data_IF_566314988226
#
_entry.id   IF_566314988226
#
_cell.length_a   1.000
_cell.length_b   1.000
_cell.length_c   1.000
_cell.angle_alpha   90.00
_cell.angle_beta   90.00
_cell.angle_gamma   90.00
#
_symmetry.space_group_name_H-M   'P 1'
#
loop_
_entity.id
_entity.type
_entity.pdbx_description
1 polymer ?
#
# COMPACT_ATOMS: atom_id res chain seq x y z
N UNK A 1 27.91 32.94 49.28
CA UNK A 1 28.01 31.49 48.41
C UNK A 1 27.00 31.50 47.38
N UNK A 2 27.64 31.17 45.79
CA UNK A 2 26.87 30.99 44.55
C UNK A 2 26.86 29.98 44.27
N UNK A 3 25.92 28.70 44.10
CA UNK A 3 25.44 27.84 43.30
C UNK A 3 24.66 27.67 42.42
N UNK A 4 25.11 27.42 41.21
CA UNK A 4 24.88 27.88 40.19
C UNK A 4 25.80 27.10 39.10
N UNK A 5 24.51 26.40 38.26
CA UNK A 5 24.53 25.77 37.19
C UNK A 5 24.44 24.46 36.28
N UNK A 6 24.48 23.01 37.32
CA UNK A 6 24.56 21.81 37.05
C UNK A 6 23.17 21.22 36.76
N UNK A 7 21.98 21.85 37.71
CA UNK A 7 21.16 21.13 37.46
C UNK A 7 20.08 21.28 36.38
N UNK A 8 20.06 22.74 35.75
CA UNK A 8 20.00 23.10 34.61
C UNK A 8 20.54 22.77 33.46
N UNK A 9 21.40 22.14 33.39
CA UNK A 9 21.80 22.40 32.11
C UNK A 9 21.91 20.49 31.34
N UNK A 10 21.65 19.50 32.13
CA UNK A 10 21.29 18.34 31.97
C UNK A 10 19.59 18.33 31.40
N UNK A 11 18.73 18.84 31.88
CA UNK A 11 17.27 18.96 31.88
C UNK A 11 17.80 19.71 30.56
N UNK A 12 17.85 20.70 29.63
CA UNK A 12 18.31 20.78 28.96
C UNK A 12 18.45 20.27 27.79
N UNK A 13 19.75 19.61 27.79
CA UNK A 13 20.34 18.49 27.34
C UNK A 13 18.92 17.07 26.49
N UNK A 14 18.81 16.66 27.83
CA UNK A 14 17.14 15.72 27.44
C UNK A 14 16.12 15.92 26.76
N UNK A 15 15.68 17.72 27.34
CA UNK A 15 14.79 18.18 26.08
C UNK A 15 15.38 18.09 24.87
N UNK A 16 16.47 18.72 24.62
CA UNK A 16 17.09 18.79 22.98
C UNK A 16 17.14 17.05 22.28
N UNK A 17 17.64 16.20 23.28
CA UNK A 17 17.86 14.58 22.77
C UNK A 17 16.40 13.99 22.43
N UNK A 18 15.78 14.59 23.16
CA UNK A 18 13.84 14.02 23.48
C UNK A 18 13.30 14.99 21.27
N UNK A 19 13.22 15.72 21.81
CA UNK A 19 13.63 16.72 20.65
C UNK A 19 13.35 16.29 18.60
N UNK A 20 15.08 15.63 19.38
CA UNK A 20 15.54 15.42 18.11
C UNK A 20 14.85 14.07 17.67
N UNK A 21 15.16 13.02 18.51
CA UNK A 21 14.20 11.83 18.51
C UNK A 21 13.03 11.76 17.78
N UNK A 22 12.26 12.36 17.99
CA UNK A 22 10.93 12.90 17.79
C UNK A 22 10.80 13.36 16.35
N UNK A 23 11.83 14.37 15.88
CA UNK A 23 11.71 14.79 14.35
C UNK A 23 11.90 13.78 13.65
N UNK A 24 13.31 12.99 13.84
CA UNK A 24 13.74 11.95 13.38
C UNK A 24 12.85 10.76 13.09
N UNK A 25 12.24 9.99 14.16
CA UNK A 25 11.11 8.95 14.33
C UNK A 25 10.17 9.05 13.35
N UNK A 26 9.46 10.57 13.06
CA UNK A 26 8.43 10.64 12.05
C UNK A 26 8.67 10.33 10.41
N UNK A 27 9.86 10.36 9.97
CA UNK A 27 10.10 10.36 8.59
C UNK A 27 10.14 8.57 8.12
N UNK A 28 10.24 7.30 8.90
CA UNK A 28 10.63 6.07 8.50
C UNK A 28 9.31 5.68 8.09
N UNK A 29 7.87 6.47 8.31
CA UNK A 29 6.80 5.17 7.68
C UNK A 29 5.72 6.15 6.92
N UNK A 30 7.02 6.88 5.73
CA UNK A 30 6.52 7.44 4.51
C UNK A 30 6.11 6.27 3.67
N UNK A 31 5.51 5.03 4.02
CA UNK A 31 5.30 4.09 2.71
C UNK A 31 4.97 5.11 1.32
N UNK A 32 5.70 3.99 0.12
CA UNK A 32 5.39 4.86 -0.93
C UNK A 32 4.11 4.32 -1.22
N UNK A 33 3.46 5.46 -1.53
CA UNK A 33 2.24 4.87 -2.46
C UNK A 33 2.44 4.69 -3.97
N UNK A 34 2.20 3.09 -4.48
CA UNK A 34 2.37 2.87 -5.82
C UNK A 34 1.20 3.31 -6.60
N UNK A 35 1.68 4.90 -7.49
CA UNK A 35 0.65 5.28 -8.43
C UNK A 35 0.98 3.85 -9.48
N UNK A 36 -0.78 3.36 -9.53
CA UNK A 36 -1.20 2.21 -10.00
C UNK A 36 -1.01 2.92 -12.04
N UNK A 37 0.06 1.83 -12.78
CA UNK A 37 -0.15 2.55 -13.75
C UNK A 37 0.12 1.05 -14.62
N UNK A 38 -0.27 0.63 -15.97
CA UNK A 38 -1.38 1.14 -16.66
C UNK A 38 -2.57 -0.15 -16.79
N UNK A 39 -3.93 -0.20 -17.07
CA UNK A 39 -4.51 -1.16 -17.53
C UNK A 39 -4.14 -1.72 -18.75
N UNK A 40 -3.22 -2.77 -18.83
CA UNK A 40 -3.36 -3.25 -20.43
C UNK A 40 -3.87 -4.48 -20.46
N UNK A 41 -5.39 -5.09 -20.62
CA UNK A 41 -5.81 -5.97 -21.07
C UNK A 41 -6.18 -7.24 -19.66
N UNK A 42 -5.53 -7.31 -18.36
CA UNK A 42 -6.00 -8.19 -18.02
C UNK A 42 -5.60 -7.72 -16.10
N UNK A 43 -6.90 -7.36 -15.70
CA UNK A 43 -6.77 -6.94 -13.92
C UNK A 43 -6.21 -8.25 -13.46
N UNK A 44 -5.31 -8.71 -13.26
CA UNK A 44 -4.08 -9.33 -12.46
C UNK A 44 -4.51 -9.03 -11.03
N UNK A 45 -5.50 -9.80 -10.23
CA UNK A 45 -5.14 -9.74 -8.63
C UNK A 45 -4.50 -10.60 -7.92
N UNK A 46 -3.66 -9.72 -7.68
CA UNK A 46 -2.17 -10.42 -6.91
C UNK A 46 -2.77 -10.89 -5.71
N UNK A 47 -2.94 -12.30 -5.51
CA UNK A 47 -3.13 -13.09 -4.08
C UNK A 47 -2.46 -12.71 -3.16
N UNK A 48 -2.32 -12.41 -1.97
CA UNK A 48 -1.55 -11.92 -0.66
C UNK A 48 -0.10 -13.30 -1.04
N UNK A 49 0.90 -12.38 -0.81
CA UNK A 49 2.16 -13.47 -1.19
C UNK A 49 2.38 -14.68 -0.76
N UNK A 50 2.35 -15.32 -1.89
CA UNK A 50 2.49 -16.75 -2.02
C UNK A 50 1.32 -17.74 -3.20
N UNK A 51 0.20 -16.93 -3.65
CA UNK A 51 -0.77 -17.00 -4.61
C UNK A 51 -0.10 -17.39 -5.99
N UNK A 52 -0.72 -18.32 -7.19
CA UNK A 52 -0.35 -17.60 -8.35
C UNK A 52 -0.75 -16.30 -8.82
N UNK A 53 -0.51 -15.83 -9.61
CA UNK A 53 -0.95 -14.39 -10.84
C UNK A 53 -2.29 -15.34 -10.96
N UNK A 54 -3.50 -14.44 -10.42
CA UNK A 54 -4.64 -14.33 -11.33
C UNK A 54 -5.66 -13.84 -11.97
N UNK A 55 -6.54 -14.05 -12.68
CA UNK A 55 -7.09 -12.89 -13.30
C UNK A 55 -8.25 -12.91 -13.11
N UNK A 56 -8.96 -11.38 -12.81
CA UNK A 56 -10.60 -11.34 -13.04
C UNK A 56 -10.88 -11.84 -13.95
N UNK A 57 -12.03 -12.16 -13.81
CA UNK A 57 -13.04 -13.31 -14.46
C UNK A 57 -14.08 -13.75 -14.53
N UNK A 58 -15.19 -13.70 -15.41
CA UNK A 58 -16.49 -13.75 -15.35
C UNK A 58 -16.55 -15.66 -14.85
N UNK A 59 -17.21 -16.49 -14.20
CA UNK A 59 -17.82 -17.91 -14.12
C UNK A 59 -18.35 -18.03 -15.33
N UNK A 60 -18.17 -19.37 -15.62
CA UNK A 60 -18.71 -19.96 -16.82
C UNK A 60 -19.39 -19.13 -17.83
N UNK A 61 -18.42 -18.70 -18.51
CA UNK A 61 -18.53 -17.73 -19.25
C UNK A 61 -19.57 -16.89 -19.59
N UNK A 62 -20.25 -16.27 -18.64
CA UNK A 62 -21.50 -15.29 -17.82
C UNK A 62 -21.80 -14.45 -18.77
N UNK A 63 -22.25 -13.98 -19.77
CA UNK A 63 -22.36 -13.16 -20.76
C UNK A 63 -23.48 -12.08 -20.45
N UNK A 64 -24.03 -12.06 -19.29
CA UNK A 64 -25.13 -11.57 -18.44
C UNK A 64 -24.68 -10.49 -17.60
N UNK A 65 -26.04 -9.47 -17.33
CA UNK A 65 -25.53 -8.65 -16.07
C UNK A 65 -25.73 -9.40 -15.13
N UNK A 66 -25.17 -9.06 -13.92
CA UNK A 66 -26.03 -9.67 -12.94
C UNK A 66 -24.93 -10.76 -12.34
N UNK A 67 -23.84 -11.77 -13.72
CA UNK A 67 -22.74 -12.60 -13.67
C UNK A 67 -21.86 -12.77 -12.70
N UNK A 68 -21.96 -13.49 -11.99
CA UNK A 68 -20.82 -13.64 -10.75
C UNK A 68 -19.16 -13.34 -11.77
N UNK A 69 -18.18 -12.72 -10.84
CA UNK A 69 -17.14 -11.85 -11.02
C UNK A 69 -16.31 -13.61 -10.07
N UNK A 70 -15.54 -13.63 -10.77
CA UNK A 70 -13.86 -14.62 -9.95
C UNK A 70 -12.60 -14.40 -10.28
N UNK A 71 -12.08 -14.86 -9.22
CA UNK A 71 -10.40 -15.07 -9.59
C UNK A 71 -10.35 -16.31 -10.11
N UNK A 72 -9.98 -15.95 -11.51
CA UNK A 72 -8.64 -17.79 -11.93
C UNK A 72 -7.95 -17.85 -12.58
N UNK A 73 -7.53 -19.05 -12.92
CA UNK A 73 -6.23 -19.54 -13.65
C UNK A 73 -6.36 -18.26 -14.66
N UNK A 74 -5.08 -17.52 -14.95
CA UNK A 74 -5.15 -16.99 -16.41
C UNK A 74 -5.09 -17.55 -17.71
N UNK A 75 -6.08 -17.67 -18.34
CA UNK A 75 -6.28 -18.62 -19.21
C UNK A 75 -6.42 -17.73 -20.93
N UNK A 76 -6.46 -16.29 -20.42
CA UNK A 76 -6.28 -15.10 -22.03
C UNK A 76 -7.55 -15.66 -22.68
N UNK A 77 -8.69 -16.00 -21.68
CA UNK A 77 -9.98 -15.63 -23.03
C UNK A 77 -10.61 -14.79 -23.01
N UNK A 78 -11.73 -14.63 -23.25
CA UNK A 78 -12.83 -13.26 -23.79
C UNK A 78 -13.08 -12.78 -22.30
N UNK A 79 -13.59 -13.52 -20.94
CA UNK A 79 -14.09 -13.31 -20.09
C UNK A 79 -12.84 -12.64 -19.03
N UNK A 80 -11.87 -12.97 -19.35
CA UNK A 80 -10.69 -12.23 -18.38
C UNK A 80 -10.33 -10.73 -18.97
N UNK A 81 -10.93 -10.17 -20.17
CA UNK A 81 -10.63 -9.12 -20.61
C UNK A 81 -11.42 -8.22 -20.64
N UNK A 82 -10.67 -7.36 -19.46
CA UNK A 82 -11.24 -5.81 -18.54
C UNK A 82 -11.14 -4.61 -18.91
N UNK A 83 -11.90 -3.53 -19.33
CA UNK A 83 -11.71 -2.23 -19.28
C UNK A 83 -11.91 -0.97 -18.04
N UNK A 84 -11.02 -0.97 -17.41
CA UNK A 84 -11.94 0.07 -16.36
C UNK A 84 -11.70 1.26 -17.21
N UNK A 85 -13.32 1.88 -17.19
CA UNK A 85 -14.22 2.75 -17.54
C UNK A 85 -13.73 3.71 -16.16
N UNK A 86 -12.61 4.72 -16.55
CA UNK A 86 -12.98 6.09 -15.45
C UNK A 86 -14.24 6.75 -15.11
N UNK A 87 -14.07 6.93 -13.64
CA UNK A 87 -14.88 7.89 -13.16
C UNK A 87 -14.87 9.46 -13.84
#
# INVERSE_FOLDING_TARGET
MKTSGHTGRWAKLLIAVIAVVTVLGAGVNAQRASAGYPVRGMLNVWGAQGNPQRCLDFDYWSPWNGGKVQQWQCLNDAEQRWQQIPE
#
